data_IF_899347463560
#
_entry.id   IF_899347463560
#
_cell.length_a   1.000
_cell.length_b   1.000
_cell.length_c   1.000
_cell.angle_alpha   90.00
_cell.angle_beta   90.00
_cell.angle_gamma   90.00
#
_symmetry.space_group_name_H-M   'P 1'
#
loop_
_entity.id
_entity.type
_entity.pdbx_description
1 polymer ?
#
# COMPACT_ATOMS: atom_id res chain seq x y z
N UNK A 1 18.58 37.82 -11.82
CA UNK A 1 18.22 37.52 -10.34
C UNK A 1 18.46 36.30 -10.41
N UNK A 2 19.46 36.04 -9.60
CA UNK A 2 19.88 34.69 -9.14
C UNK A 2 18.91 34.15 -8.66
N UNK A 3 17.84 33.24 -8.94
CA UNK A 3 16.80 32.38 -7.82
C UNK A 3 17.43 31.29 -6.85
N UNK A 4 18.34 31.99 -5.99
CA UNK A 4 18.49 31.26 -4.88
C UNK A 4 17.53 30.25 -4.25
N UNK A 5 17.51 28.97 -5.56
CA UNK A 5 16.68 27.65 -5.05
C UNK A 5 16.46 27.47 -3.01
N UNK A 6 15.59 27.48 -2.44
CA UNK A 6 15.68 27.02 -1.31
C UNK A 6 16.56 25.54 -1.58
N UNK A 7 17.29 24.97 -0.69
CA UNK A 7 17.96 23.62 -1.05
C UNK A 7 17.33 22.86 0.61
N UNK A 8 16.13 22.12 -0.07
CA UNK A 8 15.81 21.49 1.28
C UNK A 8 16.73 20.87 2.42
N UNK A 9 16.14 21.00 3.19
CA UNK A 9 17.27 19.96 4.39
C UNK A 9 17.45 18.44 4.13
N UNK A 10 18.18 17.47 4.95
CA UNK A 10 18.34 16.29 4.91
C UNK A 10 16.48 15.77 5.41
N UNK A 11 16.04 16.59 6.46
CA UNK A 11 15.08 15.30 6.51
C UNK A 11 13.31 15.72 5.68
N UNK A 12 13.84 17.05 5.01
CA UNK A 12 12.56 17.28 4.07
C UNK A 12 12.79 15.99 2.92
N UNK A 13 14.74 15.72 2.40
CA UNK A 13 14.35 14.58 1.63
C UNK A 13 14.29 13.20 2.30
N UNK A 14 14.80 12.89 3.11
CA UNK A 14 14.61 11.25 3.80
C UNK A 14 12.88 10.95 4.28
N UNK A 15 12.52 11.91 4.71
CA UNK A 15 10.63 12.23 4.67
C UNK A 15 10.29 11.82 3.45
N UNK A 16 10.52 12.96 2.74
CA UNK A 16 9.80 12.89 1.19
C UNK A 16 9.96 11.43 0.61
N UNK A 17 11.31 10.83 0.54
CA UNK A 17 11.34 9.80 -0.19
C UNK A 17 10.81 8.57 0.20
N UNK A 18 10.14 8.27 1.59
CA UNK A 18 9.97 7.90 2.81
C UNK A 18 8.43 7.71 2.10
N UNK A 19 7.80 8.73 2.07
CA UNK A 19 6.46 8.87 1.38
C UNK A 19 6.38 8.55 0.48
N UNK A 20 7.38 8.88 -0.69
CA UNK A 20 6.90 8.39 -1.73
C UNK A 20 7.25 6.75 -2.55
N UNK A 21 8.19 6.19 -1.67
CA UNK A 21 8.61 5.04 -1.88
C UNK A 21 7.80 4.03 -1.40
N UNK A 22 6.76 4.57 0.01
CA UNK A 22 6.14 3.77 0.61
C UNK A 22 4.42 2.84 0.31
N UNK A 23 4.14 3.53 -0.64
CA UNK A 23 3.24 3.05 -1.36
C UNK A 23 3.46 1.85 -2.43
N UNK A 24 4.93 2.03 -3.40
CA UNK A 24 5.59 0.84 -3.92
C UNK A 24 5.56 -0.48 -3.01
N UNK A 25 6.62 0.05 -1.97
CA UNK A 25 6.69 -0.87 -1.30
C UNK A 25 5.31 -1.95 -0.76
N UNK A 26 4.22 -1.03 -0.10
CA UNK A 26 3.06 -1.85 0.25
C UNK A 26 2.53 -2.62 -0.42
N UNK A 27 2.48 -2.29 -1.77
CA UNK A 27 1.99 -2.94 -3.11
C UNK A 27 2.59 -3.98 -3.31
N UNK A 28 4.04 -4.02 -3.50
CA UNK A 28 4.97 -5.23 -3.43
C UNK A 28 4.81 -6.51 -2.13
N UNK A 29 4.53 -6.04 -1.14
CA UNK A 29 4.18 -7.23 0.20
C UNK A 29 2.66 -7.11 -0.32
N UNK A 30 1.71 -6.59 -0.48
CA UNK A 30 0.32 -6.60 -0.45
C UNK A 30 -0.21 -7.66 -1.11
N UNK A 31 0.55 -7.21 -2.75
CA UNK A 31 0.32 -8.04 -3.56
C UNK A 31 0.28 -9.33 -4.11
N UNK A 32 1.14 -9.73 -3.68
CA UNK A 32 1.58 -11.28 -3.39
C UNK A 32 1.08 -12.14 -2.44
N UNK A 33 0.84 -11.33 -1.18
CA UNK A 33 -0.02 -11.96 -0.27
C UNK A 33 -1.50 -11.87 -0.57
N UNK A 34 -2.19 -10.92 -1.34
CA UNK A 34 -3.65 -11.04 -1.60
C UNK A 34 -3.65 -12.26 -2.92
N UNK A 35 -2.61 -11.96 -4.00
CA UNK A 35 -2.92 -13.15 -4.96
C UNK A 35 -2.17 -14.70 -4.43
N UNK A 36 -2.04 -15.10 -3.39
CA UNK A 36 -1.60 -16.22 -2.82
C UNK A 36 -2.90 -16.93 -2.35
N UNK A 37 -3.50 -15.49 -1.22
CA UNK A 37 -4.61 -16.26 -0.75
C UNK A 37 -5.89 -16.19 -1.66
N UNK A 38 -5.82 -15.50 -3.01
CA UNK A 38 -7.13 -15.42 -3.96
C UNK A 38 -6.27 -17.38 -4.65
N UNK A 39 -5.53 -17.77 -4.81
CA UNK A 39 -5.03 -18.70 -5.52
C UNK A 39 -5.47 -20.01 -4.33
N UNK A 40 -5.85 -19.71 -2.71
CA UNK A 40 -6.09 -20.89 -2.31
C UNK A 40 -7.43 -20.82 -2.17
N UNK A 41 -8.56 -19.94 -2.37
CA UNK A 41 -9.85 -20.51 -2.66
C UNK A 41 -10.59 -20.70 -3.74
N UNK A 42 -10.67 -22.09 -3.29
CA UNK A 42 -11.06 -23.04 -4.88
C UNK A 42 -12.85 -23.08 -4.71
N UNK A 43 -13.64 -22.87 -3.39
CA UNK A 43 -14.81 -22.40 -3.79
C UNK A 43 -15.43 -21.00 -4.81
N UNK A 44 -14.24 -20.43 -5.35
CA UNK A 44 -14.54 -18.91 -5.72
C UNK A 44 -14.91 -19.06 -7.07
N UNK A 45 -15.57 -18.36 -7.95
CA UNK A 45 -15.86 -18.59 -9.07
C UNK A 45 -14.90 -17.92 -9.94
N UNK A 46 -14.95 -18.51 -10.75
CA UNK A 46 -13.67 -18.09 -11.74
C UNK A 46 -13.67 -16.59 -12.57
N UNK A 47 -14.88 -16.49 -12.94
CA UNK A 47 -15.17 -14.57 -12.96
C UNK A 47 -14.70 -13.76 -11.71
N UNK A 48 -15.30 -14.48 -10.62
CA UNK A 48 -14.72 -13.42 -9.60
C UNK A 48 -12.70 -13.62 -9.07
N UNK A 49 -12.62 -14.58 -9.47
CA UNK A 49 -10.80 -14.66 -9.34
C UNK A 49 -10.16 -13.75 -9.86
N UNK A 50 -11.18 -13.85 -11.53
CA UNK A 50 -9.86 -12.97 -12.93
C UNK A 50 -10.38 -11.45 -11.87
N UNK A 51 -11.69 -11.11 -11.75
CA UNK A 51 -11.64 -9.24 -11.65
C UNK A 51 -10.66 -9.12 -9.97
N UNK A 52 -10.81 -10.31 -9.04
CA UNK A 52 -10.09 -10.23 -8.07
C UNK A 52 -8.39 -9.89 -8.26
N UNK A 53 -7.88 -10.95 -9.22
CA UNK A 53 -6.55 -10.80 -9.62
C UNK A 53 -6.30 -9.26 -10.58
N UNK A 54 -7.55 -9.15 -11.21
CA UNK A 54 -7.22 -7.44 -11.95
C UNK A 54 -7.16 -6.65 -10.99
N UNK A 55 -7.99 -6.43 -9.94
CA UNK A 55 -7.92 -5.25 -8.69
C UNK A 55 -6.35 -5.16 -8.09
N UNK A 56 -6.22 -6.28 -7.94
CA UNK A 56 -4.87 -6.34 -7.19
C UNK A 56 -3.63 -6.51 -8.04
N UNK A 57 -3.90 -6.02 -9.19
CA UNK A 57 -2.54 -6.22 -9.96
C UNK A 57 -2.46 -4.54 -10.91
N UNK A 58 -3.64 -4.34 -11.06
CA UNK A 58 -4.25 -2.75 -11.80
C UNK A 58 -4.11 -1.74 -10.63
N UNK A 59 -4.72 -2.07 -9.55
CA UNK A 59 -5.29 -1.14 -8.39
C UNK A 59 -3.93 -0.95 -7.65
N UNK A 60 -2.53 -0.19 -7.13
CA UNK A 60 -1.89 -0.25 -6.54
C UNK A 60 -2.54 0.02 -5.18
N UNK A 61 -1.53 -1.05 -4.12
CA UNK A 61 -2.03 0.03 -2.55
C UNK A 61 -3.32 -0.65 -2.30
N UNK A 62 -4.57 0.05 -2.84
CA UNK A 62 -6.36 -0.43 -2.55
C UNK A 62 -6.75 -1.47 -3.14
N UNK A 63 -6.20 -1.79 -4.25
CA UNK A 63 -6.52 -3.45 -4.85
C UNK A 63 -6.31 -4.61 -3.78
N UNK A 64 -5.00 -4.69 -3.97
CA UNK A 64 -4.42 -5.99 -2.52
C UNK A 64 -5.18 -5.47 -1.03
N UNK A 65 -5.10 -4.29 -0.62
CA UNK A 65 -5.51 -4.09 0.78
C UNK A 65 -6.79 -4.29 1.23
N UNK A 66 -8.11 -4.37 -0.30
CA UNK A 66 -9.45 -4.21 -0.14
C UNK A 66 -9.68 -5.72 0.04
N UNK A 67 -8.68 -6.58 -1.03
CA UNK A 67 -8.99 -7.73 -1.34
C UNK A 67 -8.71 -8.52 -0.09
N UNK A 68 -7.49 -8.35 0.74
CA UNK A 68 -7.21 -8.94 2.27
C UNK A 68 -8.04 -8.41 2.94
N UNK A 69 -8.87 -7.00 3.21
CA UNK A 69 -9.72 -6.89 4.56
C UNK A 69 -10.70 -7.36 4.10
N UNK A 70 -11.49 -7.68 2.79
CA UNK A 70 -12.84 -7.88 2.14
C UNK A 70 -13.00 -9.30 2.32
N UNK A 71 -12.12 -9.69 1.00
CA UNK A 71 -12.45 -10.87 0.03
C UNK A 71 -11.38 -12.10 0.55
N UNK A 72 -10.09 -12.11 1.55
CA UNK A 72 -9.41 -13.03 1.42
C UNK A 72 -10.13 -14.07 2.98
N UNK A 73 -10.29 -15.16 2.37
CA UNK A 73 -10.56 -15.99 3.23
C UNK A 73 -9.18 -17.22 4.58
N UNK A 74 -7.89 -16.73 3.80
CA UNK A 74 -7.34 -17.50 3.50
C UNK A 74 -6.52 -17.23 5.08
N UNK A 75 -5.50 -15.99 5.49
CA UNK A 75 -5.20 -15.57 6.50
C UNK A 75 -6.31 -14.80 7.86
N UNK A 76 -5.89 -14.83 9.11
CA UNK A 76 -6.87 -14.77 10.37
C UNK A 76 -6.63 -13.17 10.48
N UNK A 77 -7.96 -13.22 10.80
CA UNK A 77 -8.28 -11.60 10.56
C UNK A 77 -7.41 -10.74 11.14
N UNK A 78 -6.74 -10.85 12.38
CA UNK A 78 -5.89 -9.84 13.36
C UNK A 78 -4.94 -9.59 12.50
N UNK A 79 -4.47 -10.64 11.22
CA UNK A 79 -2.63 -10.66 10.60
C UNK A 79 -3.64 -9.88 9.38
N UNK A 80 -4.44 -9.33 9.07
CA UNK A 80 -5.08 -8.72 7.70
C UNK A 80 -5.36 -7.34 8.46
N UNK A 81 -5.58 -7.01 9.58
CA UNK A 81 -6.16 -5.91 10.16
C UNK A 81 -4.73 -5.39 10.46
N UNK A 82 -3.90 -5.83 10.84
CA UNK A 82 -2.57 -5.49 10.95
C UNK A 82 -1.46 -5.10 10.25
N UNK A 83 -1.61 -5.69 8.99
CA UNK A 83 -1.01 -5.60 8.20
C UNK A 83 -0.96 -4.62 7.01
N UNK A 84 -2.51 -4.78 6.95
CA UNK A 84 -3.56 -3.60 5.92
C UNK A 84 -3.56 -2.34 6.95
N UNK A 85 -3.60 -2.22 8.17
CA UNK A 85 -3.99 -0.92 8.93
C UNK A 85 -2.65 0.02 9.47
N UNK A 86 -2.03 -0.57 9.64
CA UNK A 86 -0.71 -0.69 10.07
C UNK A 86 0.32 -0.03 8.82
N UNK A 87 0.03 -0.86 7.77
CA UNK A 87 0.78 -0.38 6.81
C UNK A 87 -0.08 1.14 6.23
N UNK A 88 -1.33 0.86 6.38
CA UNK A 88 -2.14 2.57 6.30
C UNK A 88 -1.57 3.22 7.17
N UNK A 89 -1.52 2.76 8.07
CA UNK A 89 -1.11 4.22 9.49
C UNK A 89 0.15 4.82 8.92
N UNK A 90 1.17 3.70 8.73
CA UNK A 90 2.24 4.70 8.41
C UNK A 90 2.30 5.12 7.41
N UNK A 91 1.54 4.90 5.99
CA UNK A 91 1.57 5.73 4.48
C UNK A 91 1.09 7.19 5.19
N UNK A 92 -0.10 7.19 5.95
CA UNK A 92 -0.77 8.49 6.31
C UNK A 92 0.04 9.55 7.24
N UNK A 93 0.65 8.52 8.03
CA UNK A 93 1.99 9.22 9.08
C UNK A 93 3.17 9.97 7.79
N UNK A 94 3.49 9.24 7.23
CA UNK A 94 4.95 9.74 6.62
C UNK A 94 4.23 10.63 5.48
N UNK A 95 3.05 10.59 4.55
CA UNK A 95 2.70 11.70 3.97
C UNK A 95 2.17 12.96 4.89
N UNK A 96 1.84 12.79 6.31
CA UNK A 96 1.25 13.81 6.70
C UNK A 96 2.51 14.78 7.48
N UNK A 97 3.79 13.95 7.75
CA UNK A 97 4.97 14.60 8.24
C UNK A 97 5.88 15.30 7.16
N UNK A 98 5.33 14.47 5.37
CA UNK A 98 6.49 15.34 4.47
C UNK A 98 5.55 16.38 4.02
N UNK A 99 4.24 16.30 4.43
CA UNK A 99 3.36 18.09 3.83
C UNK A 99 4.15 19.06 5.04
N UNK A 100 4.68 18.19 6.30
CA UNK A 100 4.96 19.33 7.15
C UNK A 100 6.67 19.58 6.65
N UNK A 101 7.52 18.91 6.20
CA UNK A 101 8.81 18.99 6.14
C UNK A 101 8.70 19.86 5.14
N UNK A 102 7.82 20.22 4.68
CA UNK A 102 8.16 21.51 3.22
C UNK A 102 7.99 22.80 3.65
N UNK A 103 7.26 22.81 5.00
CA UNK A 103 7.07 24.28 5.62
C UNK A 103 8.35 25.09 6.19
#
# INVERSE_FOLDING_TARGET
METTFANPGFWTYFIGSYAYYLPFVLTMVWAPLALFGLSKQKDMDTTKQIIWSLVILVIPVLGPAIYLLLADKEYEKKFKQIAVGGGLGVLVLVWVLSLISHI
#
